data_IF_132539816425
#
_entry.id   IF_132539816425
#
_cell.length_a   1.000
_cell.length_b   1.000
_cell.length_c   1.000
_cell.angle_alpha   90.00
_cell.angle_beta   90.00
_cell.angle_gamma   90.00
#
_symmetry.space_group_name_H-M   'P 1'
#
loop_
_entity.id
_entity.type
_entity.pdbx_description
1 polymer ?
#
# COMPACT_ATOMS: atom_id res chain seq x y z
N UNK A 1 -7.00 -1.76 -0.29
CA UNK A 1 -5.44 -1.53 0.14
C UNK A 1 -4.34 -2.84 -1.18
N UNK A 2 -3.88 -2.07 -1.88
CA UNK A 2 -2.92 -3.01 -2.62
C UNK A 2 -1.52 -2.84 -2.07
N UNK A 3 -0.72 -3.44 -1.82
CA UNK A 3 0.95 -3.46 -1.31
C UNK A 3 1.79 -4.54 -1.85
N UNK A 4 3.10 -4.43 -3.01
CA UNK A 4 4.07 -4.76 -3.46
C UNK A 4 4.68 -6.00 -2.25
N UNK A 5 5.62 -7.44 -2.28
CA UNK A 5 5.97 -7.85 -1.62
C UNK A 5 6.92 -7.59 -1.34
N UNK A 6 8.00 -6.76 -1.70
CA UNK A 6 9.13 -6.42 -2.08
C UNK A 6 9.28 -5.13 -0.64
N UNK A 7 8.39 -4.07 -0.73
CA UNK A 7 8.66 -3.42 0.36
C UNK A 7 8.18 -3.65 2.19
N UNK A 8 7.71 -5.21 1.93
CA UNK A 8 8.01 -5.97 3.41
C UNK A 8 9.28 -6.12 3.49
N UNK A 9 10.53 -6.29 2.93
CA UNK A 9 11.84 -6.66 3.19
C UNK A 9 13.11 -5.78 3.12
N UNK A 10 12.81 -4.64 2.59
CA UNK A 10 14.01 -3.86 2.51
C UNK A 10 14.66 -2.95 3.84
N UNK A 11 13.87 -2.69 4.53
CA UNK A 11 14.18 -1.33 5.68
C UNK A 11 12.98 -1.68 6.99
N UNK A 12 13.50 -1.96 8.25
CA UNK A 12 12.71 -2.42 9.47
C UNK A 12 11.73 -1.70 9.94
N UNK A 13 12.37 -0.36 9.32
CA UNK A 13 11.75 1.03 10.28
C UNK A 13 10.28 1.42 9.53
N UNK A 14 10.64 1.15 7.90
CA UNK A 14 9.35 1.23 6.86
C UNK A 14 8.88 -0.21 6.49
N UNK A 15 9.03 -1.12 7.02
CA UNK A 15 8.35 -2.16 7.07
C UNK A 15 7.17 -2.01 8.46
N UNK A 16 7.32 -1.28 9.52
CA UNK A 16 6.67 -1.14 10.51
C UNK A 16 5.59 -0.20 10.37
N UNK A 17 6.40 0.25 9.38
CA UNK A 17 4.92 1.58 9.11
C UNK A 17 4.23 1.15 8.08
N UNK A 18 4.24 0.23 6.83
CA UNK A 18 3.53 -0.64 6.21
C UNK A 18 2.70 -1.43 7.09
N UNK A 19 3.12 -2.25 7.67
CA UNK A 19 2.36 -3.18 9.03
C UNK A 19 1.85 -2.43 9.68
N UNK A 20 1.76 -1.32 10.33
CA UNK A 20 0.65 -0.68 11.22
C UNK A 20 -0.02 -0.37 9.86
N UNK A 21 0.13 0.42 8.98
CA UNK A 21 -0.98 0.83 8.04
C UNK A 21 -1.86 -0.11 7.80
N UNK A 22 -1.37 -1.54 7.52
CA UNK A 22 -2.56 -2.64 7.06
C UNK A 22 -2.85 -3.17 8.15
N UNK A 23 -2.85 -2.98 9.61
CA UNK A 23 -3.09 -3.77 10.25
C UNK A 23 -4.40 -2.50 10.72
N UNK A 24 -4.32 -0.81 10.63
CA UNK A 24 -5.32 -0.19 10.65
C UNK A 24 -6.21 -0.39 9.10
N UNK A 25 -5.87 -0.75 8.39
CA UNK A 25 -7.17 -0.42 7.39
C UNK A 25 -7.74 -1.99 7.65
N UNK A 26 -7.36 -2.88 7.96
CA UNK A 26 -8.18 -4.35 8.44
C UNK A 26 -9.25 -4.04 9.78
N UNK A 27 -8.57 -3.48 10.79
CA UNK A 27 -9.17 -3.04 11.82
C UNK A 27 -10.17 -2.06 11.41
N UNK A 28 -10.28 -1.16 10.56
CA UNK A 28 -11.44 -0.26 10.12
C UNK A 28 -12.38 -0.79 8.74
N UNK A 29 -11.87 -1.97 9.05
CA UNK A 29 -12.90 -3.22 8.02
C UNK A 29 -12.86 -2.76 6.36
N UNK A 30 -11.78 -2.74 6.27
CA UNK A 30 -10.83 -2.49 4.88
C UNK A 30 -10.44 -3.70 4.41
N UNK A 31 -10.40 -4.22 3.16
CA UNK A 31 -9.52 -5.07 2.84
C UNK A 31 -8.30 -4.96 2.22
N UNK A 32 -7.28 -5.55 2.36
CA UNK A 32 -5.93 -5.67 1.82
C UNK A 32 -5.37 -6.90 0.92
N UNK A 33 -4.76 -6.65 -0.41
CA UNK A 33 -4.15 -7.41 -0.87
C UNK A 33 -2.86 -6.93 -1.08
N UNK A 34 -2.10 -8.49 -1.24
CA UNK A 34 -0.57 -7.82 -1.08
C UNK A 34 -0.45 -8.93 -2.70
N UNK A 35 -0.01 -8.11 -3.30
CA UNK A 35 0.85 -8.52 -4.69
C UNK A 35 2.38 -9.21 -4.66
N UNK A 36 2.74 -10.30 -4.95
CA UNK A 36 4.25 -10.33 -5.61
C UNK A 36 4.50 -9.66 -6.60
N UNK A 37 5.71 -9.32 -6.26
CA UNK A 37 6.79 -8.63 -7.11
C UNK A 37 6.99 -8.82 -8.85
N UNK A 38 7.35 -10.43 -8.68
CA UNK A 38 7.29 -11.45 -9.84
C UNK A 38 6.31 -11.75 -10.57
N UNK A 39 4.78 -10.93 -10.47
CA UNK A 39 4.06 -11.22 -11.30
C UNK A 39 3.40 -9.92 -11.80
N UNK A 40 2.96 -9.90 -13.43
CA UNK A 40 2.86 -8.49 -13.88
C UNK A 40 1.73 -7.40 -12.76
N UNK A 41 1.24 -7.78 -12.17
CA UNK A 41 0.36 -7.33 -11.33
C UNK A 41 1.20 -6.42 -10.09
N UNK A 42 2.26 -7.16 -9.88
CA UNK A 42 3.17 -6.32 -9.05
C UNK A 42 4.46 -5.43 -9.72
N UNK A 43 4.31 -5.88 -10.53
CA UNK A 43 5.14 -5.10 -11.77
C UNK A 43 4.85 -3.83 -12.01
N UNK A 44 3.24 -3.90 -11.95
CA UNK A 44 2.33 -2.29 -12.51
C UNK A 44 2.29 -1.72 -10.82
N UNK A 45 1.86 -2.64 -10.10
CA UNK A 45 2.18 -1.69 -9.16
C UNK A 45 3.43 -0.91 -8.32
N UNK A 46 4.64 -1.43 -8.57
CA UNK A 46 5.90 -1.30 -8.29
C UNK A 46 6.11 -0.01 -9.03
N UNK A 47 5.61 0.46 -10.59
CA UNK A 47 5.77 1.29 -10.87
C UNK A 47 4.92 2.37 -10.35
N UNK A 48 4.00 1.77 -9.83
CA UNK A 48 3.44 3.49 -8.86
C UNK A 48 3.47 3.49 -7.31
N UNK A 49 4.76 3.17 -6.77
CA UNK A 49 5.38 3.26 -5.82
C UNK A 49 5.61 2.19 -5.03
N UNK A 50 4.59 0.99 -5.71
CA UNK A 50 4.28 -0.41 -4.73
C UNK A 50 3.70 -0.57 -3.50
N UNK A 51 2.27 1.10 -3.54
CA UNK A 51 1.19 0.63 -2.45
C UNK A 51 -0.15 1.35 -3.47
N UNK A 52 -1.06 1.10 -3.41
CA UNK A 52 -2.07 1.78 -4.14
C UNK A 52 -3.23 1.93 -2.92
N UNK A 53 -4.27 2.73 -2.59
CA UNK A 53 -5.44 2.55 -1.90
C UNK A 53 -6.30 3.11 -3.05
N UNK A 54 -7.70 2.18 -2.72
CA UNK A 54 -9.28 2.39 -3.04
C UNK A 54 -9.73 2.43 -2.04
N UNK A 55 -10.26 4.38 -2.26
CA UNK A 55 -11.67 4.73 -0.87
C UNK A 55 -12.21 4.91 -1.08
N UNK A 56 -13.23 4.63 0.33
CA UNK A 56 -14.85 4.62 0.19
C UNK A 56 -15.55 5.54 -0.36
N UNK A 57 -14.88 6.71 -0.66
CA UNK A 57 -15.65 8.17 -0.93
C UNK A 57 -14.38 9.05 -1.31
N UNK A 58 -14.50 10.02 -2.10
CA UNK A 58 -14.02 10.84 -2.97
C UNK A 58 -12.92 11.62 -1.72
N UNK A 59 -12.10 11.70 -1.92
CA UNK A 59 -11.40 12.45 -1.27
C UNK A 59 -10.22 13.58 -1.99
N UNK A 60 -10.83 14.59 -2.36
CA UNK A 60 -10.15 15.72 -3.09
C UNK A 60 -9.05 16.73 -2.74
N UNK A 61 -8.09 16.70 -2.95
CA UNK A 61 -6.91 17.57 -2.71
C UNK A 61 -6.05 16.35 -2.41
N UNK A 62 -6.59 15.53 -2.10
CA UNK A 62 -5.35 14.13 -1.46
C UNK A 62 -3.48 14.15 -2.66
N UNK A 63 -3.56 15.16 -3.57
CA UNK A 63 -2.28 15.00 -4.37
C UNK A 63 -1.74 16.43 -3.78
N UNK A 64 -1.90 17.21 -3.35
CA UNK A 64 -2.08 18.30 -2.49
C UNK A 64 -1.20 18.20 -0.91
N UNK A 65 -1.79 16.84 -0.41
CA UNK A 65 -0.85 16.68 1.10
C UNK A 65 0.54 15.96 0.58
N UNK A 66 1.62 17.29 0.85
CA UNK A 66 3.18 16.83 0.82
C UNK A 66 3.19 15.78 2.02
N UNK A 67 3.88 14.87 1.53
CA UNK A 67 4.34 13.96 2.23
C UNK A 67 5.81 14.06 2.69
#
# INVERSE_FOLDING_TARGET
MLLDNENMSADIERRKKYVNLVNSVKDSGGTVHIFSTMHVSGEQLAQLTGIAAILRFPLPDLEDIEM
#
